data_IF_179021570784
#
_entry.id   IF_179021570784
#
_cell.length_a   1.000
_cell.length_b   1.000
_cell.length_c   1.000
_cell.angle_alpha   90.00
_cell.angle_beta   90.00
_cell.angle_gamma   90.00
#
_symmetry.space_group_name_H-M   'P 1'
#
loop_
_entity.id
_entity.type
_entity.pdbx_description
1 polymer ?
#
# COMPACT_ATOMS: atom_id res chain seq x y z
N UNK A 1 10.79 -13.10 -9.78
CA UNK A 1 9.55 -11.92 -9.46
C UNK A 1 10.05 -10.49 -9.48
N UNK A 2 8.50 -10.34 -10.11
CA UNK A 2 8.54 -8.54 -10.49
C UNK A 2 9.29 -7.63 -9.00
N UNK A 3 10.06 -6.62 -9.08
CA UNK A 3 10.32 -5.56 -8.18
C UNK A 3 9.32 -5.04 -8.05
N UNK A 4 8.20 -5.18 -7.20
CA UNK A 4 7.15 -4.34 -6.46
C UNK A 4 8.09 -2.87 -6.04
N UNK A 5 8.01 -1.93 -6.67
CA UNK A 5 8.52 -0.67 -6.50
C UNK A 5 7.67 -0.02 -5.29
N UNK A 6 8.59 -0.16 -3.97
CA UNK A 6 8.31 0.33 -3.16
C UNK A 6 8.58 1.79 -2.76
N UNK A 7 7.55 2.58 -2.51
CA UNK A 7 8.24 4.19 -1.91
C UNK A 7 7.86 4.43 -0.59
N UNK A 8 8.55 4.63 0.00
CA UNK A 8 8.72 5.39 1.87
C UNK A 8 7.77 6.91 1.97
N UNK A 9 6.56 6.53 2.67
CA UNK A 9 5.76 7.50 3.03
C UNK A 9 6.02 7.66 4.41
N UNK A 10 6.71 9.09 4.18
CA UNK A 10 6.72 9.89 5.88
C UNK A 10 5.65 10.18 6.86
N UNK A 11 4.87 10.19 7.47
CA UNK A 11 3.45 10.44 8.42
C UNK A 11 4.11 11.34 9.43
N UNK A 12 3.69 12.57 10.30
CA UNK A 12 3.63 12.67 11.62
C UNK A 12 1.89 12.71 11.83
N UNK A 13 1.84 12.17 12.97
CA UNK A 13 0.77 11.95 13.66
C UNK A 13 0.44 12.28 14.96
N UNK A 14 -0.43 12.41 15.51
CA UNK A 14 -0.63 12.23 17.14
C UNK A 14 -0.06 10.84 17.84
N UNK A 15 0.55 11.04 18.65
CA UNK A 15 0.76 9.94 19.23
C UNK A 15 -0.35 8.63 19.45
N UNK A 16 -1.39 9.33 19.86
CA UNK A 16 -2.61 8.32 20.74
C UNK A 16 -3.03 7.93 19.14
N UNK A 17 -2.88 8.25 17.55
CA UNK A 17 -3.62 7.58 16.60
C UNK A 17 -2.59 6.81 16.20
N UNK A 18 -1.18 6.72 16.66
CA UNK A 18 -0.20 6.01 16.54
C UNK A 18 -0.67 4.53 17.35
N UNK A 19 -0.81 4.66 18.27
CA UNK A 19 -1.33 3.46 18.95
C UNK A 19 -2.44 3.23 19.03
N UNK A 20 -3.36 3.42 18.63
CA UNK A 20 -4.89 3.23 17.93
C UNK A 20 -5.04 2.24 16.58
N UNK A 21 -3.93 2.60 15.53
CA UNK A 21 -3.78 1.70 14.50
C UNK A 21 -2.65 1.04 14.24
N UNK A 22 -1.50 1.23 15.53
CA UNK A 22 -1.19 -0.20 15.92
C UNK A 22 -2.02 -1.69 16.36
N UNK A 23 -2.75 -0.93 17.02
CA UNK A 23 -4.10 -2.04 17.75
C UNK A 23 -4.20 -2.64 16.69
N UNK A 24 -5.32 -1.90 15.81
CA UNK A 24 -6.02 -1.99 14.54
C UNK A 24 -5.53 -3.06 13.82
N UNK A 25 -4.01 -2.88 13.63
CA UNK A 25 -3.31 -3.58 12.29
C UNK A 25 -3.07 -5.06 13.35
N UNK A 26 -2.52 -5.07 14.58
CA UNK A 26 -2.74 -6.56 15.28
C UNK A 26 -3.53 -7.32 15.24
N UNK A 27 -4.85 -6.41 15.64
CA UNK A 27 -6.06 -7.17 15.54
C UNK A 27 -6.23 -7.88 14.51
N UNK A 28 -5.79 -7.29 12.93
CA UNK A 28 -6.26 -7.76 11.77
C UNK A 28 -5.12 -8.62 10.97
N UNK A 29 -4.35 -8.63 12.10
CA UNK A 29 -2.65 -9.55 11.58
C UNK A 29 -2.55 -8.81 10.49
N UNK A 30 -2.46 -7.94 10.22
CA UNK A 30 -1.02 -6.77 9.48
C UNK A 30 -0.35 -6.08 10.24
N UNK A 31 0.22 -5.71 9.33
CA UNK A 31 1.21 -4.14 9.14
C UNK A 31 0.71 -3.22 9.56
N UNK A 32 1.27 -2.08 10.22
CA UNK A 32 0.67 -1.10 9.84
C UNK A 32 0.73 -0.26 8.87
N UNK A 33 2.12 -0.57 7.84
CA UNK A 33 2.10 -0.09 6.87
C UNK A 33 0.94 -0.69 5.28
N UNK A 34 0.44 -1.37 5.69
CA UNK A 34 -0.47 -2.27 5.07
C UNK A 34 -1.77 -1.80 5.87
N UNK A 35 -2.03 -1.69 6.81
CA UNK A 35 -3.36 -1.20 7.65
C UNK A 35 -3.40 0.29 6.94
N UNK A 36 -2.48 1.10 6.87
CA UNK A 36 -2.59 2.50 5.86
C UNK A 36 -2.55 2.44 4.67
N UNK A 37 -1.84 1.96 4.05
CA UNK A 37 -2.04 1.19 2.99
C UNK A 37 -4.00 1.14 2.19
N UNK A 38 -4.20 -0.03 2.95
CA UNK A 38 -5.79 0.30 2.65
C UNK A 38 -6.79 1.16 3.28
N UNK A 39 -6.14 1.59 4.19
CA UNK A 39 -6.93 3.28 4.49
C UNK A 39 -6.77 4.16 3.49
N UNK A 40 -5.84 4.46 3.03
CA UNK A 40 -5.63 5.43 2.03
C UNK A 40 -6.32 4.76 1.02
N UNK A 41 -6.04 3.89 0.18
CA UNK A 41 -7.28 3.42 -0.81
C UNK A 41 -8.59 3.54 -1.04
N UNK A 42 -8.87 3.49 0.35
CA UNK A 42 -10.18 3.26 0.51
C UNK A 42 -11.16 4.74 0.63
N UNK A 43 -10.08 5.28 1.49
CA UNK A 43 -10.45 6.93 1.17
C UNK A 43 -10.37 7.73 -0.55
N UNK A 44 -9.95 7.00 -0.77
CA UNK A 44 -8.89 7.50 -2.67
C UNK A 44 -10.26 7.24 -3.17
N UNK A 45 -10.93 6.07 -2.69
CA UNK A 45 -12.08 5.45 -3.54
C UNK A 45 -13.17 5.82 -3.88
N UNK A 46 -13.90 6.54 -2.22
CA UNK A 46 -14.79 7.23 -1.33
C UNK A 46 -14.58 8.66 -1.99
N UNK A 47 -13.29 9.18 -2.34
CA UNK A 47 -13.42 10.36 -3.10
C UNK A 47 -13.28 10.51 -4.11
N UNK A 48 -13.48 9.25 -5.32
CA UNK A 48 -13.16 9.41 -6.70
C UNK A 48 -11.90 9.42 -7.52
N UNK A 49 -10.68 9.42 -6.36
CA UNK A 49 -9.46 9.56 -6.74
C UNK A 49 -8.82 8.08 -7.01
N UNK A 50 -8.27 8.08 -8.70
CA UNK A 50 -8.03 6.98 -9.05
C UNK A 50 -6.13 6.70 -8.63
N UNK A 51 -6.10 5.68 -8.30
CA UNK A 51 -4.58 5.21 -7.87
C UNK A 51 -4.35 4.39 -8.69
N UNK A 52 -3.08 4.41 -9.62
CA UNK A 52 -2.85 4.48 -11.04
C UNK A 52 -1.86 3.25 -10.19
N UNK A 53 -1.91 2.01 -10.05
CA UNK A 53 -0.26 0.99 -10.12
C UNK A 53 0.49 0.68 -11.39
N UNK A 54 1.55 1.58 -10.86
CA UNK A 54 2.77 0.93 -11.55
C UNK A 54 2.72 -0.41 -12.34
N UNK A 55 1.74 -0.19 -13.69
CA UNK A 55 2.24 -1.91 -14.10
C UNK A 55 3.59 -2.17 -14.35
N UNK A 56 4.12 -3.31 -14.17
CA UNK A 56 5.28 -3.57 -14.10
C UNK A 56 6.05 -3.84 -15.86
N UNK A 57 6.30 -3.45 -16.60
CA UNK A 57 6.89 -3.69 -17.98
C UNK A 57 6.36 -5.48 -18.25
N UNK A 58 4.94 -6.19 -18.53
CA UNK A 58 5.38 -7.57 -19.03
C UNK A 58 6.55 -7.57 -19.67
N UNK A 59 7.89 -8.35 -19.48
CA UNK A 59 8.95 -8.72 -20.09
C UNK A 59 7.90 -9.60 -21.57
N UNK A 60 8.83 -9.04 -22.69
CA UNK A 60 8.49 -9.85 -24.25
C UNK A 60 9.30 -11.41 -24.05
N UNK A 61 8.05 -12.45 -23.91
CA UNK A 61 8.84 -13.78 -23.31
C UNK A 61 9.86 -14.13 -24.82
N UNK A 62 10.90 -14.63 -24.34
CA UNK A 62 11.70 -15.31 -25.44
C UNK A 62 11.16 -16.76 -26.22
N UNK A 63 10.66 -16.24 -27.24
CA UNK A 63 10.27 -17.33 -28.08
C UNK A 63 11.79 -18.13 -28.54
N UNK A 64 12.21 -19.19 -28.17
CA UNK A 64 13.41 -20.21 -27.92
C UNK A 64 12.58 -21.02 -29.60
N UNK A 65 13.14 -20.76 -30.47
CA UNK A 65 13.34 -21.24 -31.53
C UNK A 65 14.61 -22.90 -31.80
#
# INVERSE_FOLDING_TARGET
MAQTKISTLNLRINPAIKQAVQKAAAREHRSVANMVEVLIRRHCDDAGIAIAEPVAPKQPGKRNG
#
